data_IF_900187334633
#
_entry.id   IF_900187334633
#
_cell.length_a   1.000
_cell.length_b   1.000
_cell.length_c   1.000
_cell.angle_alpha   90.00
_cell.angle_beta   90.00
_cell.angle_gamma   90.00
#
_symmetry.space_group_name_H-M   'P 1'
#
loop_
_entity.id
_entity.type
_entity.pdbx_description
1 polymer ?
#
# COMPACT_ATOMS: atom_id res chain seq x y z
N UNK A 1 40.06 45.97 8.99
CA UNK A 1 38.83 46.15 8.82
C UNK A 1 38.94 44.95 6.89
N UNK A 2 38.24 43.93 7.70
CA UNK A 2 36.85 43.94 7.07
C UNK A 2 37.04 43.37 5.38
N UNK A 3 36.55 42.39 5.46
CA UNK A 3 35.42 41.87 5.96
C UNK A 3 34.93 39.83 5.53
N UNK A 4 33.98 39.43 6.53
CA UNK A 4 33.88 37.69 6.66
C UNK A 4 33.02 37.91 5.99
N UNK A 5 33.25 36.64 5.12
CA UNK A 5 32.16 35.97 4.19
C UNK A 5 32.20 34.52 5.08
N UNK A 6 31.73 34.24 6.02
CA UNK A 6 31.34 33.04 6.26
C UNK A 6 30.04 32.80 6.17
N UNK A 7 30.27 32.21 4.75
CA UNK A 7 28.51 31.28 3.98
C UNK A 7 27.74 30.82 4.91
N UNK A 8 26.80 31.31 5.33
CA UNK A 8 26.24 30.11 6.07
C UNK A 8 25.20 29.08 5.46
N UNK A 9 26.51 27.86 5.71
CA UNK A 9 26.16 26.87 5.50
C UNK A 9 24.80 26.00 6.57
N UNK A 10 23.48 27.18 5.63
CA UNK A 10 22.36 26.19 6.60
C UNK A 10 22.79 24.66 5.84
N UNK A 11 22.21 24.29 7.39
CA UNK A 11 21.76 22.61 6.99
C UNK A 11 20.29 22.54 6.60
N UNK A 12 20.13 22.08 5.63
CA UNK A 12 18.81 21.98 4.75
C UNK A 12 18.59 20.37 5.48
N UNK A 13 16.97 20.95 5.23
CA UNK A 13 16.66 19.64 5.85
C UNK A 13 16.83 18.41 4.99
N UNK A 14 17.02 18.94 3.84
CA UNK A 14 17.22 17.06 3.24
C UNK A 14 19.20 16.62 3.76
N UNK A 15 20.13 17.31 4.73
CA UNK A 15 20.85 17.01 5.23
C UNK A 15 21.01 16.12 6.30
N UNK A 16 19.33 15.67 6.89
CA UNK A 16 19.66 14.92 7.59
C UNK A 16 19.58 13.55 7.69
N UNK A 17 20.49 12.79 8.20
CA UNK A 17 20.62 11.12 7.92
C UNK A 17 19.23 10.98 7.74
N UNK A 18 18.99 9.46 6.50
CA UNK A 18 17.85 8.71 5.98
C UNK A 18 17.03 8.16 7.24
N UNK A 19 17.70 8.21 8.45
CA UNK A 19 16.82 6.92 9.23
C UNK A 19 16.51 8.28 10.28
N UNK A 20 16.71 9.35 10.25
CA UNK A 20 15.86 9.93 11.03
C UNK A 20 14.46 11.07 10.35
N UNK A 21 14.73 10.83 9.16
CA UNK A 21 13.71 11.97 8.05
C UNK A 21 12.95 10.80 7.96
N UNK A 22 13.05 9.13 7.64
CA UNK A 22 11.99 7.85 7.88
C UNK A 22 11.01 8.09 9.36
N UNK A 23 12.33 8.12 10.45
CA UNK A 23 11.11 8.31 11.95
C UNK A 23 10.85 9.51 11.81
N UNK A 24 10.73 10.82 10.95
CA UNK A 24 9.87 11.85 10.85
C UNK A 24 8.43 11.26 10.16
N UNK A 25 8.97 10.56 8.77
CA UNK A 25 7.74 10.32 8.02
C UNK A 25 6.66 9.38 9.00
N UNK A 26 7.66 8.45 9.85
CA UNK A 26 6.79 7.55 10.63
C UNK A 26 5.50 8.15 11.30
N UNK A 27 5.43 9.56 11.49
CA UNK A 27 4.30 9.94 12.25
C UNK A 27 3.30 11.14 11.37
N UNK A 28 4.04 10.82 9.99
CA UNK A 28 2.59 11.59 9.61
C UNK A 28 1.88 10.85 8.67
N UNK A 29 1.00 11.01 7.61
CA UNK A 29 -0.10 10.93 6.73
C UNK A 29 0.61 9.71 5.56
N UNK A 30 0.09 8.64 5.49
CA UNK A 30 0.48 8.06 3.90
C UNK A 30 0.56 8.98 2.68
N UNK A 31 -0.07 10.23 2.69
CA UNK A 31 -0.26 11.05 1.58
C UNK A 31 0.70 12.27 1.63
N UNK A 32 1.06 12.29 3.12
CA UNK A 32 2.45 13.18 3.37
C UNK A 32 3.60 12.77 3.01
N UNK A 33 3.58 11.57 3.96
CA UNK A 33 4.83 10.76 2.98
C UNK A 33 5.22 10.93 1.20
N UNK A 34 4.23 10.83 0.65
CA UNK A 34 3.78 10.58 -1.01
C UNK A 34 4.16 12.17 -1.04
N UNK A 35 4.08 13.30 -0.29
CA UNK A 35 4.60 14.40 -1.03
C UNK A 35 5.89 14.82 -0.73
N UNK A 36 5.91 14.04 0.57
CA UNK A 36 7.60 14.67 1.34
C UNK A 36 8.67 13.91 -0.19
N UNK A 37 8.16 12.30 -0.60
CA UNK A 37 9.27 11.69 -1.88
C UNK A 37 9.10 12.31 -2.85
N UNK A 38 8.21 13.80 -3.05
CA UNK A 38 8.47 14.60 -4.50
C UNK A 38 9.88 15.89 -4.13
N UNK A 39 9.72 16.26 -2.45
CA UNK A 39 10.51 16.97 -2.35
C UNK A 39 12.10 16.68 -2.87
N UNK A 40 13.09 15.79 -2.51
CA UNK A 40 14.54 15.35 -3.08
C UNK A 40 14.71 14.36 -2.96
N UNK A 41 15.69 13.60 -3.29
CA UNK A 41 16.27 12.29 -3.24
C UNK A 41 16.22 11.76 -1.90
N UNK A 42 16.94 12.27 -1.17
CA UNK A 42 16.94 12.12 0.55
C UNK A 42 15.44 11.38 0.92
N UNK A 43 14.68 12.84 0.95
CA UNK A 43 13.13 12.35 1.23
C UNK A 43 12.62 11.25 0.71
N UNK A 44 13.11 10.96 -0.68
CA UNK A 44 12.07 10.06 -1.71
C UNK A 44 12.49 8.62 -0.87
N UNK A 45 14.09 7.82 -0.85
CA UNK A 45 14.79 7.20 -0.27
C UNK A 45 14.04 7.11 1.12
N UNK A 46 13.95 7.99 1.95
CA UNK A 46 13.42 7.44 3.39
C UNK A 46 11.81 7.62 3.13
N UNK A 47 11.32 7.95 2.86
CA UNK A 47 9.95 7.93 1.73
C UNK A 47 9.68 6.26 1.56
N UNK A 48 10.67 5.60 1.25
CA UNK A 48 10.42 4.01 0.24
C UNK A 48 10.52 3.16 1.75
N UNK A 49 11.54 3.25 2.84
CA UNK A 49 11.83 3.19 3.45
C UNK A 49 10.58 1.89 4.44
N UNK A 50 10.72 0.78 4.75
CA UNK A 50 9.78 -0.23 5.28
C UNK A 50 9.56 0.55 6.85
N UNK A 51 9.90 0.83 7.35
CA UNK A 51 10.23 1.76 8.53
C UNK A 51 8.82 2.29 8.91
N UNK A 52 8.62 3.47 7.80
CA UNK A 52 7.68 4.14 7.39
C UNK A 52 6.45 3.84 7.37
N UNK A 53 6.49 2.81 6.28
CA UNK A 53 5.17 1.56 6.28
C UNK A 53 4.98 0.84 7.18
N UNK A 54 5.11 0.22 7.96
CA UNK A 54 5.10 -1.01 8.99
C UNK A 54 4.47 -0.04 9.78
N UNK A 55 4.76 1.55 10.41
CA UNK A 55 4.27 2.18 11.53
C UNK A 55 3.11 2.34 10.89
N UNK A 56 2.54 2.77 9.80
CA UNK A 56 1.11 3.14 9.39
C UNK A 56 0.51 2.00 9.25
N UNK A 57 0.78 0.78 8.82
CA UNK A 57 0.19 -0.59 8.75
C UNK A 57 -0.37 -0.96 10.18
N UNK A 58 0.99 -1.24 11.29
CA UNK A 58 0.11 -0.84 12.74
C UNK A 58 -0.19 -0.37 13.09
N UNK A 59 -0.65 0.93 12.89
CA UNK A 59 -1.21 2.01 13.57
C UNK A 59 -2.74 2.20 12.85
N UNK A 60 -2.88 1.38 11.74
CA UNK A 60 -4.35 1.27 11.18
C UNK A 60 -4.90 -0.24 11.35
N UNK A 61 -4.22 -0.79 11.53
CA UNK A 61 -4.82 -2.80 11.12
C UNK A 61 -4.20 -3.78 12.28
N UNK A 62 -2.90 -3.27 13.61
CA UNK A 62 -2.21 -3.78 14.52
C UNK A 62 -1.16 -4.21 14.28
N UNK A 63 -0.23 -5.01 14.65
CA UNK A 63 0.78 -5.62 14.67
C UNK A 63 1.12 -7.28 13.93
N UNK A 64 -0.34 -7.60 14.44
CA UNK A 64 -0.24 -9.20 14.04
C UNK A 64 -0.72 -9.28 12.65
N UNK A 65 -0.90 -8.38 11.68
CA UNK A 65 -1.14 -8.45 10.20
C UNK A 65 -0.01 -8.81 9.33
N UNK A 66 1.14 -8.61 10.27
CA UNK A 66 2.94 -8.97 9.23
C UNK A 66 2.60 -10.77 9.13
N UNK A 67 1.70 -10.84 9.77
CA UNK A 67 1.50 -12.92 10.13
C UNK A 67 0.45 -13.03 9.38
N UNK A 68 -0.33 -12.18 8.75
CA UNK A 68 -1.96 -12.67 8.65
C UNK A 68 -1.69 -12.68 6.91
N UNK A 69 -0.40 -11.20 6.78
CA UNK A 69 -0.44 -11.27 5.10
C UNK A 69 1.11 -12.56 4.70
N UNK A 70 1.75 -13.05 5.71
CA UNK A 70 2.70 -13.79 5.27
C UNK A 70 2.63 -15.04 3.81
N UNK A 71 1.04 -15.20 3.98
CA UNK A 71 0.95 -15.76 2.37
C UNK A 71 0.86 -15.07 1.33
N UNK A 72 0.82 -14.06 1.35
CA UNK A 72 0.95 -13.25 0.22
C UNK A 72 1.93 -12.95 0.11
N UNK A 73 2.66 -12.42 -1.13
CA UNK A 73 4.29 -12.23 -1.36
C UNK A 73 4.17 -11.19 -1.77
N UNK A 74 5.04 -10.22 -1.06
CA UNK A 74 5.14 -8.61 -1.16
C UNK A 74 6.78 -7.94 -1.24
N UNK A 75 6.76 -7.14 -2.09
CA UNK A 75 8.42 -6.91 -2.26
C UNK A 75 8.47 -5.94 -1.04
N UNK A 76 7.45 -5.01 -0.54
CA UNK A 76 7.91 -4.02 0.32
C UNK A 76 6.78 -4.01 1.17
N UNK A 77 6.70 -3.30 2.80
CA UNK A 77 5.72 -2.92 3.49
C UNK A 77 5.01 -1.50 2.99
N UNK A 78 5.53 -1.04 2.20
CA UNK A 78 4.84 0.27 0.95
C UNK A 78 3.62 -0.71 -0.01
N UNK A 79 4.39 -1.69 -0.28
CA UNK A 79 3.32 -2.24 -1.45
C UNK A 79 2.04 -2.79 -0.50
N UNK A 80 2.50 -3.55 0.73
CA UNK A 80 1.77 -4.26 1.02
C UNK A 80 0.32 -2.81 2.03
N UNK A 81 0.54 -1.80 2.40
CA UNK A 81 -0.12 -0.61 2.64
C UNK A 81 -0.80 -0.13 1.39
N UNK A 82 -0.44 0.23 0.59
CA UNK A 82 -0.82 0.26 -1.11
C UNK A 82 -2.00 -1.04 -1.17
N UNK A 83 -1.59 -2.23 -1.30
CA UNK A 83 -2.77 -3.32 -1.90
C UNK A 83 -3.53 -3.39 -0.21
N UNK A 84 -3.97 -2.97 0.53
CA UNK A 84 -4.78 -2.78 2.04
C UNK A 84 -5.80 -1.70 1.57
N UNK A 85 -5.21 -0.27 0.80
CA UNK A 85 -5.74 0.58 1.05
C UNK A 85 -6.33 1.05 -0.20
N UNK A 86 -5.97 0.06 -1.02
CA UNK A 86 -6.09 0.36 -2.57
C UNK A 86 -7.34 -0.54 -2.98
N UNK A 87 -8.69 -0.67 -3.00
CA UNK A 87 -9.30 -1.88 -3.46
C UNK A 87 -8.77 -1.56 -5.43
N UNK A 88 -8.26 -2.79 -5.49
CA UNK A 88 -7.66 -3.22 -6.73
C UNK A 88 -9.39 -3.36 -7.41
N UNK A 89 -9.46 -3.33 -8.85
CA UNK A 89 -11.07 -3.51 -9.21
C UNK A 89 -11.44 -5.02 -9.35
N UNK A 90 -9.94 -6.01 -9.51
CA UNK A 90 -9.90 -6.93 -9.63
C UNK A 90 -9.45 -7.94 -7.99
N UNK A 91 -9.32 -6.96 -6.76
CA UNK A 91 -8.66 -7.75 -5.74
C UNK A 91 -9.35 -6.79 -4.38
N UNK A 92 -9.69 -7.16 -3.73
CA UNK A 92 -9.90 -6.53 -2.30
C UNK A 92 -9.44 -7.07 -0.83
N UNK A 93 -8.49 -6.45 -0.38
CA UNK A 93 -7.72 -6.79 0.70
C UNK A 93 -8.48 -6.18 2.46
N UNK A 94 -8.77 -6.92 3.59
CA UNK A 94 -9.12 -6.32 4.50
C UNK A 94 -8.46 -7.41 5.85
N UNK A 95 -8.62 -6.33 6.76
CA UNK A 95 -8.14 -7.22 8.24
C UNK A 95 -9.40 -6.84 9.21
N UNK A 96 -10.12 -8.35 9.55
CA UNK A 96 -11.30 -8.27 10.57
C UNK A 96 -10.60 -8.15 11.56
N UNK A 97 -11.17 -7.25 12.02
CA UNK A 97 -10.77 -6.31 13.37
C UNK A 97 -11.10 -6.92 14.71
N UNK A 98 -11.63 -8.18 14.49
CA UNK A 98 -12.35 -9.22 16.46
C UNK A 98 -10.92 -10.06 16.25
N UNK A 99 -10.42 -10.68 14.61
CA UNK A 99 -9.93 -12.12 15.35
C UNK A 99 -8.32 -11.28 14.61
N UNK A 100 -7.99 -10.18 14.08
CA UNK A 100 -7.03 -10.07 13.11
C UNK A 100 -6.39 -10.70 12.28
N UNK A 101 -7.36 -11.38 11.68
CA UNK A 101 -7.27 -12.39 10.18
C UNK A 101 -7.08 -11.21 8.86
N UNK A 102 -7.45 -11.72 7.76
CA UNK A 102 -6.97 -11.04 6.73
C UNK A 102 -8.55 -11.88 5.82
N UNK A 103 -9.08 -11.05 4.92
CA UNK A 103 -9.42 -11.46 4.17
C UNK A 103 -9.16 -10.91 3.00
N UNK A 104 -9.33 -11.86 1.88
CA UNK A 104 -9.39 -11.08 0.35
C UNK A 104 -10.66 -11.68 -0.54
N UNK A 105 -10.87 -10.79 -1.12
CA UNK A 105 -11.93 -10.57 -2.24
C UNK A 105 -11.29 -10.83 -3.36
N UNK A 106 -11.12 -11.66 -4.41
CA UNK A 106 -10.50 -11.63 -5.78
C UNK A 106 -12.18 -11.78 -6.66
N UNK A 107 -11.46 -11.32 -7.68
CA UNK A 107 -12.92 -10.81 -9.06
C UNK A 107 -12.69 -12.41 -9.90
N UNK A 108 -13.82 -13.26 -10.31
CA UNK A 108 -14.18 -13.92 -10.85
C UNK A 108 -12.94 -14.06 -12.26
N UNK A 109 -12.78 -12.65 -12.83
CA UNK A 109 -11.95 -12.56 -13.91
C UNK A 109 -10.57 -12.36 -13.67
N UNK A 110 -10.25 -12.47 -12.07
CA UNK A 110 -8.71 -12.32 -12.06
C UNK A 110 -8.50 -14.55 -11.35
N UNK A 111 -9.78 -15.34 -11.62
CA UNK A 111 -9.69 -16.40 -11.16
C UNK A 111 -9.27 -17.61 -12.31
N UNK A 112 -8.43 -18.26 -12.66
CA UNK A 112 -8.57 -19.70 -13.69
C UNK A 112 -9.88 -20.35 -13.03
N UNK A 113 -11.22 -20.19 -13.84
CA UNK A 113 -12.22 -20.76 -13.75
C UNK A 113 -12.52 -22.19 -15.22
N UNK A 114 -12.50 -22.69 -14.88
CA UNK A 114 -12.65 -24.12 -15.82
C UNK A 114 -13.88 -23.78 -17.30
N UNK A 115 -12.95 -23.67 -18.40
CA UNK A 115 -13.90 -22.77 -19.24
C UNK A 115 -14.49 -21.71 -19.44
N UNK A 116 -13.89 -21.01 -18.21
CA UNK A 116 -14.54 -19.44 -18.46
C UNK A 116 -14.90 -18.47 -19.16
N UNK A 117 -13.83 -19.07 -20.29
CA UNK A 117 -14.09 -17.88 -21.80
C UNK A 117 -15.14 -18.56 -23.01
N UNK A 118 -15.53 -19.76 -22.07
CA UNK A 118 -16.96 -19.98 -23.06
C UNK A 118 -18.19 -19.69 -22.45
N UNK A 119 -18.39 -19.17 -23.52
CA UNK A 119 -20.06 -18.65 -23.09
C UNK A 119 -21.30 -19.42 -22.94
N UNK A 120 -20.93 -20.84 -23.34
CA UNK A 120 -22.11 -22.27 -23.53
C UNK A 120 -22.09 -22.24 -21.62
N UNK A 121 -21.10 -22.10 -20.99
CA UNK A 121 -21.15 -22.84 -19.48
C UNK A 121 -21.08 -21.52 -18.58
N UNK A 122 -20.23 -20.55 -18.89
CA UNK A 122 -20.24 -19.32 -18.13
C UNK A 122 -20.90 -18.25 -18.72
N UNK A 123 -21.35 -16.98 -18.02
CA UNK A 123 -22.04 -15.60 -18.04
C UNK A 123 -21.19 -14.63 -17.49
N UNK A 124 -20.59 -13.98 -18.16
CA UNK A 124 -20.10 -12.88 -17.27
C UNK A 124 -21.16 -11.65 -16.71
N UNK A 125 -21.84 -11.43 -15.77
CA UNK A 125 -22.76 -10.31 -15.91
C UNK A 125 -22.33 -9.19 -14.95
N UNK A 126 -22.49 -8.16 -15.35
CA UNK A 126 -22.46 -7.07 -13.97
C UNK A 126 -23.58 -6.79 -13.10
N UNK A 127 -23.15 -6.37 -11.82
CA UNK A 127 -24.07 -6.48 -10.85
C UNK A 127 -23.74 -5.23 -10.02
N UNK A 128 -24.88 -4.83 -9.66
CA UNK A 128 -25.11 -3.70 -8.65
C UNK A 128 -24.26 -3.58 -7.33
N UNK A 129 -24.88 -5.27 -6.79
CA UNK A 129 -24.59 -5.20 -5.78
C UNK A 129 -22.74 -6.03 -5.34
N UNK A 130 -22.38 -6.10 -6.48
CA UNK A 130 -20.69 -6.48 -6.70
C UNK A 130 -19.80 -5.36 -6.83
N UNK A 131 -18.81 -5.60 -5.78
CA UNK A 131 -17.70 -4.33 -5.85
C UNK A 131 -17.03 -4.63 -7.09
N UNK A 132 -17.19 -5.63 -7.75
CA UNK A 132 -16.21 -6.06 -9.16
C UNK A 132 -17.11 -5.65 -10.24
N UNK A 133 -16.48 -5.32 -11.57
CA UNK A 133 -17.24 -5.05 -12.36
C UNK A 133 -18.12 -6.13 -13.24
N UNK A 134 -17.38 -7.37 -13.14
CA UNK A 134 -17.84 -8.38 -13.42
C UNK A 134 -17.89 -9.77 -12.32
N UNK A 135 -18.88 -10.64 -12.46
CA UNK A 135 -18.94 -11.29 -11.81
C UNK A 135 -19.32 -12.84 -12.53
N UNK A 136 -18.57 -14.06 -12.56
CA UNK A 136 -18.95 -15.03 -13.29
C UNK A 136 -20.05 -15.94 -12.64
N UNK A 137 -21.54 -16.12 -13.35
CA UNK A 137 -22.38 -17.06 -13.20
C UNK A 137 -22.51 -17.99 -14.82
N UNK A 138 -22.71 -19.32 -13.41
CA UNK A 138 -23.02 -20.52 -14.44
C UNK A 138 -24.52 -20.95 -15.30
N UNK A 139 -24.17 -20.84 -16.41
CA UNK A 139 -25.45 -21.45 -17.20
C UNK A 139 -25.74 -23.00 -16.89
N UNK A 140 -26.74 -23.38 -16.31
CA UNK A 140 -27.04 -24.58 -16.04
C UNK A 140 -28.34 -24.43 -17.72
#
# INVERSE_FOLDING_TARGET
MENSEQGSHGVGLGDLPENCISTILSFTTAKDVCRFAAVSLAWRSAANSDMVWESMITFHYGQNISEAVSPLAFSSKKQLYFCLVRDHATKSIWVDGSTGKIGCMISARDLSIAWGDNNAYWEWVRRDDSRFEQVAKLRY
#
